data_IF_640777261785
#
_entry.id   IF_640777261785
#
_cell.length_a   1.000
_cell.length_b   1.000
_cell.length_c   1.000
_cell.angle_alpha   90.00
_cell.angle_beta   90.00
_cell.angle_gamma   90.00
#
_symmetry.space_group_name_H-M   'P 1'
#
loop_
_entity.id
_entity.type
_entity.pdbx_description
1 polymer ?
#
# COMPACT_ATOMS: atom_id res chain seq x y z
N UNK A 1 30.35 -25.56 -4.47
CA UNK A 1 29.69 -23.75 -5.26
C UNK A 1 29.79 -23.17 -4.03
N UNK A 2 30.99 -22.66 -3.65
CA UNK A 2 30.53 -21.48 -2.15
C UNK A 2 29.81 -20.17 -3.19
N UNK A 3 29.12 -19.77 -2.46
CA UNK A 3 27.90 -18.75 -2.26
C UNK A 3 29.07 -17.72 -2.30
N UNK A 4 29.23 -16.50 -3.03
CA UNK A 4 29.96 -14.85 -3.53
C UNK A 4 29.97 -14.15 -1.60
N UNK A 5 28.72 -14.86 -0.91
CA UNK A 5 28.26 -14.63 0.22
C UNK A 5 29.83 -14.98 1.51
N UNK A 6 30.00 -16.15 1.09
CA UNK A 6 30.26 -17.02 2.07
C UNK A 6 32.25 -16.51 1.54
N UNK A 7 32.36 -16.53 0.36
CA UNK A 7 33.78 -15.69 -0.02
C UNK A 7 33.96 -14.30 0.47
N UNK A 8 33.08 -13.41 0.68
CA UNK A 8 32.58 -12.50 1.62
C UNK A 8 32.67 -12.63 2.70
N UNK A 9 32.41 -12.97 3.80
CA UNK A 9 32.13 -13.45 5.01
C UNK A 9 30.97 -12.81 5.62
N UNK A 10 30.22 -12.60 4.29
CA UNK A 10 28.74 -12.44 5.04
C UNK A 10 27.58 -13.27 5.24
N UNK A 11 27.19 -13.18 6.59
CA UNK A 11 25.77 -14.21 6.95
C UNK A 11 25.11 -14.66 5.55
N UNK A 12 24.72 -15.99 5.95
CA UNK A 12 24.31 -16.34 4.39
C UNK A 12 23.02 -16.27 4.14
N UNK A 13 22.04 -15.28 5.23
CA UNK A 13 20.72 -14.66 5.53
C UNK A 13 20.78 -13.38 5.25
N UNK A 14 22.14 -12.86 5.03
CA UNK A 14 21.93 -11.25 4.55
C UNK A 14 21.24 -10.80 3.85
N UNK A 15 20.30 -11.38 2.91
CA UNK A 15 19.88 -11.10 1.28
C UNK A 15 18.69 -12.24 2.24
N UNK A 16 18.10 -12.38 2.83
CA UNK A 16 17.32 -12.95 3.02
C UNK A 16 15.99 -12.47 2.12
N UNK A 17 15.19 -13.85 1.27
CA UNK A 17 13.65 -13.53 1.20
C UNK A 17 12.52 -14.00 1.60
N UNK A 18 12.87 -13.21 3.20
CA UNK A 18 11.80 -13.22 3.80
C UNK A 18 10.47 -12.75 3.47
N UNK A 19 10.46 -11.99 2.46
CA UNK A 19 9.18 -10.83 1.65
C UNK A 19 8.55 -12.07 0.90
N UNK A 20 9.40 -13.34 0.47
CA UNK A 20 8.92 -14.68 -0.13
C UNK A 20 7.44 -15.57 0.69
N UNK A 21 7.39 -15.30 2.07
CA UNK A 21 6.62 -15.68 2.50
C UNK A 21 5.30 -14.79 3.02
N UNK A 22 5.31 -13.71 2.80
CA UNK A 22 4.28 -12.74 2.43
C UNK A 22 3.74 -12.63 1.53
N UNK A 23 4.27 -12.67 0.34
CA UNK A 23 4.04 -12.12 -0.78
C UNK A 23 4.17 -12.96 -2.28
N UNK A 24 3.37 -12.87 -3.27
CA UNK A 24 3.52 -14.04 -4.27
C UNK A 24 4.59 -13.43 -4.94
N UNK A 25 5.24 -14.30 -5.74
CA UNK A 25 6.56 -14.04 -6.62
C UNK A 25 6.11 -12.90 -8.11
N UNK A 26 4.92 -12.37 -8.49
CA UNK A 26 4.73 -11.93 -9.00
C UNK A 26 4.35 -10.04 -8.56
N UNK A 27 3.80 -10.62 -7.86
CA UNK A 27 3.77 -9.41 -6.75
C UNK A 27 5.20 -8.92 -5.98
N UNK A 28 5.99 -9.36 -5.34
CA UNK A 28 7.78 -9.30 -5.49
C UNK A 28 8.23 -8.54 -6.75
N UNK A 29 7.73 -9.09 -8.03
CA UNK A 29 8.23 -8.28 -9.01
C UNK A 29 8.00 -6.70 -9.48
N UNK A 30 6.37 -7.29 -9.32
CA UNK A 30 5.37 -5.77 -8.98
C UNK A 30 6.18 -4.73 -8.18
N UNK A 31 6.18 -4.80 -6.87
CA UNK A 31 6.50 -3.77 -5.92
C UNK A 31 8.29 -3.04 -6.18
N UNK A 32 9.28 -4.57 -6.61
CA UNK A 32 10.27 -3.53 -6.91
C UNK A 32 9.84 -2.38 -7.95
N UNK A 33 9.49 -2.94 -9.21
CA UNK A 33 8.84 -2.20 -10.33
C UNK A 33 8.20 -0.65 -9.79
N UNK A 34 7.28 -0.83 -8.82
CA UNK A 34 6.90 0.46 -8.11
C UNK A 34 7.97 1.10 -7.06
N UNK A 35 8.78 0.25 -6.39
CA UNK A 35 9.44 1.01 -5.83
C UNK A 35 10.35 1.80 -6.53
N UNK A 36 11.13 1.08 -7.80
CA UNK A 36 12.28 2.03 -8.38
C UNK A 36 10.92 3.57 -9.44
N UNK A 37 10.08 3.13 -9.74
CA UNK A 37 9.20 4.20 -10.29
C UNK A 37 8.72 5.36 -9.02
N UNK A 38 8.54 5.31 -8.25
CA UNK A 38 8.75 5.93 -6.48
C UNK A 38 10.10 6.38 -6.33
N UNK A 39 10.83 6.16 -6.89
CA UNK A 39 12.53 6.54 -6.92
C UNK A 39 13.09 7.19 -5.54
N UNK A 40 12.59 6.60 -4.41
CA UNK A 40 12.76 6.61 -2.95
C UNK A 40 13.92 5.93 -2.93
N UNK A 41 15.15 6.29 -2.95
CA UNK A 41 16.51 5.48 -2.26
C UNK A 41 17.01 5.71 -1.21
N UNK A 42 17.00 4.99 -0.09
CA UNK A 42 17.45 4.17 1.10
C UNK A 42 18.70 4.68 1.52
N UNK A 43 19.56 3.53 0.40
CA UNK A 43 20.82 3.82 0.03
C UNK A 43 21.67 3.66 -0.99
N UNK A 44 22.67 4.08 -1.78
CA UNK A 44 23.27 3.94 -3.11
C UNK A 44 24.85 3.51 -2.67
N UNK A 45 25.02 2.13 -3.55
CA UNK A 45 26.27 1.87 -3.44
C UNK A 45 26.85 2.04 -4.77
N UNK A 46 27.99 1.52 -5.18
CA UNK A 46 28.73 1.08 -6.62
C UNK A 46 28.16 -0.01 -7.40
N UNK A 47 27.61 -1.20 -6.49
CA UNK A 47 26.92 -2.39 -7.07
C UNK A 47 25.57 -2.43 -6.44
N UNK A 48 24.87 -1.88 -5.12
CA UNK A 48 23.64 -2.06 -5.11
C UNK A 48 22.94 -0.24 -4.75
N UNK A 49 21.48 -1.05 -4.91
CA UNK A 49 20.58 0.30 -4.61
C UNK A 49 19.49 -0.36 -3.90
N UNK A 50 19.00 0.12 -3.09
CA UNK A 50 18.42 0.14 -1.78
C UNK A 50 17.35 1.20 -1.91
N UNK A 51 15.91 0.50 -2.53
CA UNK A 51 14.67 1.50 -2.34
C UNK A 51 13.65 1.41 -1.49
N UNK A 52 13.16 2.42 -1.11
CA UNK A 52 12.16 1.72 0.06
C UNK A 52 10.59 1.38 -0.88
N UNK A 53 10.16 0.57 0.31
CA UNK A 53 8.63 0.24 -0.47
C UNK A 53 7.88 1.60 -0.95
N UNK A 54 6.76 0.92 -1.87
CA UNK A 54 5.75 1.94 -2.43
C UNK A 54 5.11 2.58 -1.11
N UNK A 55 5.16 3.62 -1.20
CA UNK A 55 3.94 4.31 -0.09
C UNK A 55 3.16 3.57 0.38
N UNK A 56 2.14 3.57 -0.86
CA UNK A 56 0.76 2.79 -1.01
C UNK A 56 0.58 1.76 -0.62
N UNK A 57 1.68 0.60 -0.77
CA UNK A 57 2.19 -0.45 -0.48
C UNK A 57 2.15 -0.79 1.10
N UNK A 58 3.35 0.32 1.59
CA UNK A 58 3.67 0.61 2.88
C UNK A 58 2.62 0.91 3.52
N UNK A 59 1.70 1.55 3.49
CA UNK A 59 0.41 2.43 4.38
C UNK A 59 -0.60 0.87 4.54
N UNK A 60 -0.73 0.24 3.58
CA UNK A 60 -1.69 -0.66 3.18
C UNK A 60 -1.43 -1.51 4.44
N UNK A 61 0.16 -2.38 4.45
CA UNK A 61 0.19 -3.15 5.36
C UNK A 61 0.22 -2.67 6.78
N UNK A 62 0.19 -1.36 7.08
CA UNK A 62 0.13 -0.59 8.49
C UNK A 62 -1.87 -0.72 9.14
N UNK A 63 -2.21 -0.50 8.06
CA UNK A 63 -3.70 -0.11 7.73
C UNK A 63 -4.20 -1.56 8.62
N UNK A 64 -3.81 -2.55 7.21
CA UNK A 64 -4.06 -3.96 7.88
C UNK A 64 -3.45 -4.73 9.19
N UNK A 65 -2.48 -4.55 9.98
CA UNK A 65 -1.93 -4.73 10.95
C UNK A 65 -2.43 -3.89 12.32
N UNK A 66 -2.86 -2.93 12.12
CA UNK A 66 -3.62 -2.12 13.17
C UNK A 66 -4.88 -2.87 13.10
N UNK A 67 -5.84 -3.14 11.95
CA UNK A 67 -6.82 -3.89 12.02
C UNK A 67 -6.91 -5.13 12.43
N UNK A 68 -5.59 -6.22 12.22
CA UNK A 68 -5.67 -7.33 12.79
C UNK A 68 -5.22 -7.11 14.65
N UNK A 69 -5.11 -6.30 14.59
CA UNK A 69 -4.46 -6.08 16.25
C UNK A 69 -5.98 -6.35 16.87
N UNK A 70 -7.06 -6.02 16.15
CA UNK A 70 -8.70 -5.98 17.03
C UNK A 70 -8.78 -4.96 18.06
N UNK A 71 -7.52 -3.95 17.78
CA UNK A 71 -7.11 -3.06 19.35
C UNK A 71 -7.14 -1.36 18.73
N UNK A 72 -8.38 -0.64 18.81
CA UNK A 72 -8.60 0.48 18.09
C UNK A 72 -8.17 1.75 19.10
N UNK A 73 -6.79 1.82 19.35
CA UNK A 73 -6.03 2.46 20.24
C UNK A 73 -4.91 3.82 19.09
N UNK A 74 -5.12 4.93 19.61
CA UNK A 74 -4.81 5.96 18.90
C UNK A 74 -2.94 5.53 19.44
N UNK A 75 -2.53 5.29 20.29
CA UNK A 75 -1.31 4.84 20.48
C UNK A 75 -0.21 3.64 20.11
N UNK A 76 -1.16 3.10 19.26
CA UNK A 76 -0.48 1.46 18.59
C UNK A 76 0.76 2.80 17.56
N UNK A 77 1.99 2.20 17.42
CA UNK A 77 2.62 1.98 16.85
C UNK A 77 2.53 2.75 15.21
N UNK A 78 2.14 1.43 14.79
CA UNK A 78 1.38 1.83 13.48
C UNK A 78 0.49 2.73 12.76
N UNK A 79 -0.23 3.63 13.95
CA UNK A 79 -1.00 4.14 13.60
C UNK A 79 -0.28 5.19 13.59
N UNK A 80 0.82 5.39 14.57
CA UNK A 80 1.85 6.79 13.75
C UNK A 80 2.26 6.90 12.67
N UNK A 81 3.11 5.21 12.40
CA UNK A 81 3.37 5.64 10.94
C UNK A 81 2.45 5.62 9.86
N UNK A 82 0.87 4.98 9.64
CA UNK A 82 0.19 5.30 8.97
C UNK A 82 -0.12 6.61 8.82
N UNK A 83 -0.34 7.15 9.78
CA UNK A 83 -0.66 8.80 9.72
C UNK A 83 0.33 9.91 8.83
N UNK A 84 1.92 9.08 9.14
CA UNK A 84 2.63 10.25 8.53
C UNK A 84 2.83 9.67 6.67
N UNK A 85 2.56 8.43 6.51
CA UNK A 85 2.09 7.90 5.01
C UNK A 85 1.12 8.66 4.46
N UNK A 86 -0.05 8.99 5.19
CA UNK A 86 -1.14 9.67 4.06
C UNK A 86 -1.22 10.77 4.49
N UNK A 87 -0.19 11.59 5.59
CA UNK A 87 -0.04 13.17 4.96
C UNK A 87 1.08 13.09 4.04
N UNK A 88 2.23 12.18 3.75
CA UNK A 88 2.91 11.71 2.47
C UNK A 88 2.47 12.26 1.60
N UNK A 89 1.32 10.97 1.27
CA UNK A 89 0.56 10.89 -0.40
C UNK A 89 0.01 11.57 -0.44
N UNK A 90 -0.78 12.62 0.39
CA UNK A 90 -1.56 13.90 0.28
C UNK A 90 -1.03 14.92 -0.23
N UNK A 91 0.43 14.89 0.84
CA UNK A 91 1.26 16.29 -0.15
C UNK A 91 2.09 15.80 -1.61
N UNK A 92 2.04 14.70 -1.62
CA UNK A 92 2.55 14.47 -2.99
C UNK A 92 1.68 14.29 -4.52
N UNK A 93 0.28 14.17 -3.75
CA UNK A 93 -0.40 14.13 -5.02
C UNK A 93 -1.42 15.74 -4.69
N UNK A 94 -1.39 16.54 -3.84
CA UNK A 94 -1.90 17.72 -3.68
C UNK A 94 -3.60 17.77 -3.24
N UNK A 95 -3.91 16.43 -3.10
CA UNK A 95 -5.30 15.77 -2.53
C UNK A 95 -5.48 15.07 -1.33
N UNK A 96 -6.60 15.54 -0.76
CA UNK A 96 -7.74 14.59 -0.12
C UNK A 96 -7.29 13.26 -0.90
N UNK A 97 -7.04 12.36 0.13
CA UNK A 97 -7.27 10.78 -0.49
C UNK A 97 -9.03 10.10 -0.35
N UNK A 98 -9.18 9.12 -1.07
CA UNK A 98 -10.37 8.52 -1.41
C UNK A 98 -10.07 7.12 -0.31
N UNK A 99 -10.95 7.19 0.60
CA UNK A 99 -11.23 6.29 2.03
C UNK A 99 -11.52 5.22 1.54
N UNK A 100 -12.27 4.66 0.67
CA UNK A 100 -12.61 2.94 0.05
C UNK A 100 -11.37 2.98 -0.68
N UNK A 101 -11.24 3.55 -1.36
CA UNK A 101 -9.42 3.14 -2.23
C UNK A 101 -8.41 2.75 -0.98
N UNK A 102 -8.12 3.63 -0.35
CA UNK A 102 -7.05 3.21 1.02
C UNK A 102 -7.66 2.03 1.40
N UNK A 103 -8.49 1.65 2.14
CA UNK A 103 -9.34 0.90 2.77
C UNK A 103 -8.81 -0.31 1.60
N UNK A 104 -9.46 -0.33 0.64
CA UNK A 104 -9.24 -1.35 -0.26
C UNK A 104 -7.94 -2.21 -0.88
N UNK A 105 -7.12 -1.03 -0.97
CA UNK A 105 -5.59 -1.46 -1.42
C UNK A 105 -5.22 -2.58 -1.01
N UNK A 106 -5.78 -3.35 -2.02
CA UNK A 106 -4.67 -5.27 -1.56
C UNK A 106 -3.79 -5.44 -2.76
N UNK A 107 -2.44 -5.48 -2.16
CA UNK A 107 -1.62 -5.64 -3.63
C UNK A 107 -1.38 -7.31 -3.74
N UNK A 108 -1.41 -7.50 -2.40
CA UNK A 108 -1.74 -9.33 -2.49
C UNK A 108 -2.54 -10.26 -2.71
N UNK A 109 -3.91 -9.66 -2.84
CA UNK A 109 -5.23 -10.04 -3.09
C UNK A 109 -5.98 -11.12 -2.35
N UNK A 110 -4.89 -11.41 -1.32
CA UNK A 110 -5.70 -12.46 -0.24
C UNK A 110 -5.91 -12.08 1.23
N UNK A 111 -5.04 -10.94 1.65
CA UNK A 111 -5.96 -10.25 2.95
C UNK A 111 -6.65 -9.55 3.24
N UNK A 112 -7.59 -9.70 4.17
CA UNK A 112 -8.95 -9.72 4.95
C UNK A 112 -8.91 -7.63 5.01
N UNK A 113 -9.97 -6.72 4.62
CA UNK A 113 -10.08 -6.03 4.07
C UNK A 113 -10.74 -5.17 5.49
N UNK A 114 -9.77 -3.96 5.46
CA UNK A 114 -10.00 -3.31 7.15
C UNK A 114 -11.36 -2.75 7.07
N UNK A 115 -11.99 -2.93 8.60
CA UNK A 115 -13.33 -2.32 8.74
C UNK A 115 -13.37 -1.00 8.33
N UNK A 116 -14.85 -0.22 8.78
CA UNK A 116 -15.37 1.02 8.47
C UNK A 116 -14.27 1.59 10.28
N UNK A 117 -14.84 1.13 11.61
CA UNK A 117 -14.07 1.66 12.72
C UNK A 117 -12.26 1.72 12.68
N UNK A 118 -11.85 0.89 11.79
CA UNK A 118 -10.25 1.04 11.48
C UNK A 118 -10.30 2.17 11.19
N UNK A 119 -11.06 2.60 9.47
CA UNK A 119 -10.67 3.86 8.78
C UNK A 119 -10.97 5.28 9.87
N UNK A 120 -12.29 5.01 10.81
CA UNK A 120 -12.64 6.17 11.22
C UNK A 120 -11.47 6.75 12.61
N UNK A 121 -10.98 5.71 12.77
CA UNK A 121 -9.86 6.10 13.84
C UNK A 121 -8.54 6.63 13.32
N UNK A 122 -8.40 6.25 11.68
CA UNK A 122 -7.33 6.74 11.68
C UNK A 122 -7.61 8.30 11.23
N UNK A 123 -8.86 8.68 10.57
CA UNK A 123 -9.47 9.71 10.50
C UNK A 123 -9.30 10.88 11.62
N UNK A 124 -9.99 10.62 13.01
CA UNK A 124 -9.70 10.74 13.91
C UNK A 124 -8.55 11.53 14.59
N UNK A 125 -7.55 10.03 14.35
CA UNK A 125 -6.18 10.64 14.77
C UNK A 125 -5.36 11.69 13.75
N UNK A 126 -5.35 11.70 12.73
CA UNK A 126 -5.19 12.37 11.87
C UNK A 126 -5.73 13.83 11.75
N UNK A 127 -6.33 13.86 12.20
CA UNK A 127 -7.09 15.46 12.46
C UNK A 127 -6.82 16.01 13.43
N UNK A 128 -6.64 15.12 14.62
CA UNK A 128 -5.98 15.77 15.98
C UNK A 128 -4.68 15.97 16.03
N UNK A 129 -3.87 15.57 14.79
CA UNK A 129 -2.63 15.15 14.98
C UNK A 129 -2.08 16.66 13.73
N UNK A 130 -2.67 16.75 12.66
CA UNK A 130 -2.52 17.98 11.87
C UNK A 130 -3.52 18.85 11.21
N UNK A 131 -4.89 18.45 12.18
CA UNK A 131 -5.95 19.99 12.48
C UNK A 131 -6.37 20.10 10.89
N UNK A 132 -6.73 19.00 10.04
CA UNK A 132 -7.11 19.02 8.56
C UNK A 132 -7.91 17.72 8.39
N UNK A 133 -8.78 17.88 7.61
CA UNK A 133 -9.05 16.36 6.67
C UNK A 133 -8.42 15.85 6.12
N UNK A 134 -8.35 14.30 6.31
CA UNK A 134 -7.34 13.90 5.24
C UNK A 134 -8.40 12.84 3.80
N UNK A 135 -9.74 11.90 4.49
CA UNK A 135 -10.05 11.71 3.46
C UNK A 135 -11.14 12.83 2.61
N UNK A 136 -11.45 12.72 1.48
CA UNK A 136 -12.54 13.49 0.70
C UNK A 136 -14.00 13.38 1.50
N UNK A 137 -14.89 14.73 1.49
CA UNK A 137 -15.82 14.41 1.84
C UNK A 137 -16.79 13.99 0.13
N UNK A 138 -17.82 12.65 0.81
CA UNK A 138 -17.98 11.72 -0.33
C UNK A 138 -17.61 10.18 0.08
N UNK A 139 -16.53 9.97 0.36
CA UNK A 139 -15.60 8.83 0.25
C UNK A 139 -16.09 7.90 1.37
N UNK A 140 -17.51 8.05 1.34
CA UNK A 140 -17.75 7.03 2.84
C UNK A 140 -17.70 6.05 2.55
N UNK A 141 -18.00 5.31 3.56
CA UNK A 141 -18.29 3.67 4.03
C UNK A 141 -20.02 3.42 3.49
N UNK A 142 -20.36 2.58 2.80
CA UNK A 142 -22.05 2.77 2.48
C UNK A 142 -21.90 1.90 4.00
N UNK A 143 -22.81 2.41 4.76
CA UNK A 143 -23.03 1.68 6.38
C UNK A 143 -24.15 0.55 5.37
N UNK A 144 -23.49 -0.65 6.32
CA UNK A 144 -24.01 -1.92 5.90
C UNK A 144 -23.42 -2.55 4.54
N UNK A 145 -23.06 -3.55 4.60
CA UNK A 145 -22.77 -4.49 3.15
C UNK A 145 -22.11 -5.98 3.97
N UNK A 146 -23.36 -6.92 4.57
CA UNK A 146 -22.99 -7.97 4.74
C UNK A 146 -23.23 -8.53 3.10
N UNK A 147 -21.59 -9.84 2.81
CA UNK A 147 -22.26 -10.51 1.44
C UNK A 147 -22.15 -9.92 0.52
N UNK A 148 -20.83 -10.38 -0.22
CA UNK A 148 -20.44 -11.15 -2.31
C UNK A 148 -20.63 -10.87 -3.20
N UNK A 149 -20.60 -8.86 -3.18
CA UNK A 149 -20.16 -8.40 -4.35
C UNK A 149 -18.85 -8.21 -4.35
N UNK A 150 -17.30 -8.57 -5.69
CA UNK A 150 -16.52 -7.20 -5.63
C UNK A 150 -16.54 -6.44 -5.81
N UNK A 151 -15.16 -5.35 -5.76
CA UNK A 151 -15.67 -4.07 -6.07
C UNK A 151 -15.81 -3.52 -7.57
N UNK A 152 -15.64 -4.70 -8.51
CA UNK A 152 -15.82 -4.59 -10.15
C UNK A 152 -17.30 -4.54 -10.47
N UNK A 153 -18.36 -5.19 -9.36
CA UNK A 153 -19.42 -5.47 -9.45
C UNK A 153 -20.47 -4.12 -8.26
N UNK A 154 -19.62 -3.38 -7.68
CA UNK A 154 -20.53 -2.95 -6.95
C UNK A 154 -20.51 -1.23 -7.30
N UNK A 155 -18.98 -0.75 -8.25
CA UNK A 155 -18.87 0.33 -8.84
C UNK A 155 -18.41 0.42 -10.50
N UNK A 156 -19.28 -0.44 -11.63
CA UNK A 156 -18.97 -0.85 -13.08
C UNK A 156 -18.31 0.47 -13.50
N UNK A 157 -18.71 1.41 -13.39
CA UNK A 157 -18.04 3.11 -13.94
C UNK A 157 -17.10 3.33 -12.94
N UNK A 158 -16.33 2.90 -12.21
CA UNK A 158 -15.42 3.05 -10.97
C UNK A 158 -14.28 4.32 -11.84
N UNK A 159 -13.77 4.79 -11.94
CA UNK A 159 -12.17 5.33 -12.37
C UNK A 159 -11.61 4.39 -12.38
N UNK A 160 -11.31 3.52 -11.19
CA UNK A 160 -10.55 1.94 -11.62
C UNK A 160 -10.86 0.98 -12.24
N UNK A 161 -12.60 0.86 -12.59
CA UNK A 161 -12.87 -0.13 -13.82
C UNK A 161 -13.19 0.21 -15.44
N UNK A 162 -12.39 1.24 -15.50
CA UNK A 162 -12.58 2.42 -16.67
C UNK A 162 -11.19 2.82 -17.08
N UNK A 163 -10.27 2.74 -15.78
CA UNK A 163 -8.64 3.12 -15.73
C UNK A 163 -8.24 2.10 -15.15
N UNK A 164 -7.80 1.34 -16.33
CA UNK A 164 -6.48 0.78 -16.32
C UNK A 164 -5.51 1.85 -15.62
N UNK A 165 -4.69 1.15 -14.45
CA UNK A 165 -3.70 1.34 -14.08
C UNK A 165 -2.75 1.98 -14.72
N UNK A 166 -2.49 2.30 -15.77
CA UNK A 166 -1.45 3.10 -17.02
C UNK A 166 -0.92 4.21 -16.78
N UNK A 167 -2.28 4.96 -16.12
CA UNK A 167 -2.22 6.65 -15.87
C UNK A 167 -0.65 6.84 -14.91
N UNK A 168 -0.60 6.68 -13.82
CA UNK A 168 0.18 6.28 -12.59
C UNK A 168 1.73 5.96 -12.92
N UNK A 169 1.68 5.02 -14.16
CA UNK A 169 3.22 4.25 -13.87
C UNK A 169 3.36 4.02 -15.42
N UNK A 170 3.14 4.46 -16.63
CA UNK A 170 3.51 4.18 -18.02
C UNK A 170 3.92 2.93 -18.19
N UNK A 171 3.07 2.19 -18.39
CA UNK A 171 3.21 0.91 -19.70
C UNK A 171 2.09 1.08 -20.47
N UNK A 172 2.86 0.18 -22.17
CA UNK A 172 1.58 0.46 -22.93
C UNK A 172 1.04 -0.32 -22.79
N UNK A 173 -0.57 -0.56 -22.96
CA UNK A 173 -1.35 -0.89 -23.71
C UNK A 173 -1.24 -2.25 -24.56
N UNK A 174 -1.27 -3.40 -24.05
CA UNK A 174 -1.89 -4.48 -25.20
C UNK A 174 -3.27 -4.08 -25.64
N UNK A 175 -3.50 -3.75 -27.09
CA UNK A 175 -4.15 -4.08 -27.73
C UNK A 175 -4.56 -5.43 -28.03
N UNK A 176 -5.77 -6.10 -27.66
CA UNK A 176 -6.11 -7.49 -28.55
C UNK A 176 -6.84 -7.25 -29.62
N UNK A 177 -6.36 -6.84 -31.08
CA UNK A 177 -7.37 -6.77 -32.12
C UNK A 177 -7.02 -8.64 -32.52
N UNK A 178 -8.43 -8.98 -33.19
CA UNK A 178 -8.63 -10.03 -33.62
C UNK A 178 -8.90 -11.42 -32.38
#
# INVERSE_FOLDING_TARGET
>A
MATITHELGYDEEWLNEDMGLFVTKSCRTRLLECAKKQGIVLFRGENIIIYGAPMEWALERKIRRIYASGKLDKKEPDVGDALAMMKWIRERDGKQLEREFIRTLNLNTFDMIPDCQTMELLAEAYMERYGEEIFRPGSHLPYDYHHHLTYDQIYPNHPSNQTNFSILYGIPGRSSLG
#
